data_IF_112833978226
#
_entry.id   IF_112833978226
#
_cell.length_a   1.000
_cell.length_b   1.000
_cell.length_c   1.000
_cell.angle_alpha   90.00
_cell.angle_beta   90.00
_cell.angle_gamma   90.00
#
_symmetry.space_group_name_H-M   'P 1'
#
loop_
_entity.id
_entity.type
_entity.pdbx_description
1 polymer ?
#
# COMPACT_ATOMS: atom_id res chain seq x y z
N UNK A 1 9.28 22.20 23.23
CA UNK A 1 9.32 20.57 23.29
C UNK A 1 8.23 19.81 23.79
N UNK A 2 6.94 19.47 23.35
CA UNK A 2 6.48 18.63 23.68
C UNK A 2 6.81 16.93 23.47
N UNK A 3 6.48 16.24 25.17
CA UNK A 3 6.74 15.35 24.70
C UNK A 3 5.17 14.26 25.38
N UNK A 4 5.09 13.02 24.40
CA UNK A 4 3.93 12.22 24.20
C UNK A 4 4.51 11.18 24.93
N UNK A 5 3.98 10.51 25.71
CA UNK A 5 4.28 9.49 26.20
C UNK A 5 3.27 8.37 25.45
N UNK A 6 3.83 7.57 25.10
CA UNK A 6 3.29 6.52 23.26
C UNK A 6 3.06 4.87 24.12
N UNK A 7 2.40 4.34 23.95
CA UNK A 7 2.52 2.93 24.27
C UNK A 7 3.09 1.84 23.44
N UNK A 8 3.16 0.69 23.32
CA UNK A 8 3.72 -0.52 22.84
C UNK A 8 2.85 -0.82 21.47
N UNK A 9 1.66 -0.41 21.36
CA UNK A 9 0.29 -0.40 20.80
C UNK A 9 0.31 0.00 19.56
N UNK A 10 0.33 0.92 19.64
CA UNK A 10 1.16 1.23 18.26
C UNK A 10 2.37 2.59 18.53
N UNK A 11 3.53 1.57 17.97
CA UNK A 11 4.60 2.23 18.34
C UNK A 11 4.72 3.74 17.39
N UNK A 12 4.40 4.49 16.61
CA UNK A 12 4.53 5.41 16.11
C UNK A 12 2.92 6.66 16.34
N UNK A 13 3.79 7.37 16.81
CA UNK A 13 2.84 8.94 16.48
C UNK A 13 2.79 9.14 15.41
N UNK A 14 1.12 9.46 14.74
CA UNK A 14 1.01 9.65 13.59
C UNK A 14 0.87 11.54 14.03
N UNK A 15 1.77 12.11 12.83
CA UNK A 15 1.25 13.39 13.01
C UNK A 15 -0.02 13.74 11.46
N UNK A 16 -1.20 14.53 11.85
CA UNK A 16 -2.12 14.85 11.10
C UNK A 16 -1.10 16.32 10.03
N UNK A 17 -2.32 16.28 8.67
CA UNK A 17 -1.49 16.90 7.63
C UNK A 17 -0.87 18.38 7.76
N UNK A 18 -1.69 19.26 8.98
CA UNK A 18 -2.12 20.39 9.79
C UNK A 18 -1.08 20.44 10.47
N UNK A 19 0.03 19.72 10.56
CA UNK A 19 0.68 19.18 11.47
C UNK A 19 0.28 20.25 13.37
N UNK A 20 -1.34 19.70 13.24
CA UNK A 20 -2.08 20.00 14.81
C UNK A 20 -1.94 19.10 15.89
N UNK A 21 -2.56 17.89 14.93
CA UNK A 21 -3.12 16.72 15.72
C UNK A 21 -1.79 15.78 15.70
N UNK A 22 -2.12 14.63 16.45
CA UNK A 22 -1.31 13.57 16.73
C UNK A 22 -2.01 12.57 16.86
N UNK A 23 -2.54 11.59 16.10
CA UNK A 23 -2.85 10.41 16.71
C UNK A 23 -1.65 9.52 17.38
N UNK A 24 -2.18 8.81 18.37
CA UNK A 24 -0.98 7.27 19.21
C UNK A 24 -2.59 6.85 19.81
N UNK A 25 -1.91 5.19 20.14
CA UNK A 25 -2.86 4.40 21.24
C UNK A 25 -1.95 3.90 22.45
N UNK A 26 -2.83 4.00 23.02
CA UNK A 26 -2.45 3.56 24.50
C UNK A 26 -2.69 2.19 24.62
N UNK A 27 -2.22 1.54 25.38
CA UNK A 27 -2.05 -0.03 26.14
C UNK A 27 -3.51 -0.33 26.22
N UNK A 28 -4.76 0.75 26.68
CA UNK A 28 -6.01 0.49 26.62
C UNK A 28 -7.37 -0.20 25.18
N UNK A 29 -6.05 0.23 24.22
CA UNK A 29 -6.81 -0.24 22.92
C UNK A 29 -7.59 1.12 22.16
N UNK A 30 -7.31 2.24 22.79
CA UNK A 30 -7.67 3.26 22.33
C UNK A 30 -6.77 4.32 21.78
N UNK A 31 -7.65 4.71 20.58
CA UNK A 31 -7.06 6.12 20.13
C UNK A 31 -6.92 6.70 20.24
N UNK A 32 -5.79 7.62 20.80
CA UNK A 32 -5.83 9.35 21.65
C UNK A 32 -5.54 10.11 20.46
N UNK A 33 -6.23 10.88 20.35
CA UNK A 33 -6.17 12.39 19.43
C UNK A 33 -5.64 13.41 20.21
N UNK A 34 -4.11 14.12 19.92
CA UNK A 34 -3.65 14.84 20.77
C UNK A 34 -3.44 16.10 19.59
N UNK A 35 -3.01 17.41 20.70
CA UNK A 35 -1.94 17.98 20.39
C UNK A 35 -1.09 17.88 19.78
N UNK A 36 -0.39 19.22 18.95
CA UNK A 36 1.23 18.88 18.60
C UNK A 36 1.80 19.30 20.60
N UNK A 37 1.04 19.89 21.62
CA UNK A 37 1.80 20.23 22.55
C UNK A 37 1.22 19.16 23.58
N UNK A 38 0.71 17.94 23.14
CA UNK A 38 0.40 16.56 23.97
C UNK A 38 -0.72 16.83 24.82
N UNK A 39 -1.77 17.52 24.72
CA UNK A 39 -3.21 17.52 25.15
C UNK A 39 -3.52 16.90 24.31
N UNK A 40 -4.42 16.21 25.49
CA UNK A 40 -5.49 15.22 24.27
C UNK A 40 -6.81 15.70 24.26
N UNK A 41 -7.23 15.67 23.20
CA UNK A 41 -8.74 16.36 22.50
C UNK A 41 -9.59 15.39 22.99
N UNK A 42 -9.24 14.37 22.35
CA UNK A 42 -10.54 13.03 22.26
C UNK A 42 -9.82 11.48 22.24
N UNK A 43 -10.97 10.56 22.40
CA UNK A 43 -10.29 8.84 22.58
C UNK A 43 -11.06 8.82 21.99
N UNK A 44 -10.67 7.86 21.22
CA UNK A 44 -11.62 7.20 19.82
C UNK A 44 -11.53 5.58 20.28
N UNK A 45 -12.88 5.66 21.14
CA UNK A 45 -13.10 4.08 22.09
C UNK A 45 -14.04 3.50 21.09
N UNK A 46 -13.72 2.03 20.70
CA UNK A 46 -14.68 1.08 20.23
C UNK A 46 -13.57 0.16 19.59
N UNK A 47 -12.45 0.26 19.47
CA UNK A 47 -11.98 -1.36 19.19
C UNK A 47 -11.81 -2.66 20.54
N UNK A 48 -11.21 -3.62 20.15
CA UNK A 48 -11.56 -4.97 21.36
C UNK A 48 -10.70 -5.26 21.53
N UNK A 49 -9.44 -4.65 20.72
CA UNK A 49 -8.17 -5.21 20.70
C UNK A 49 -6.97 -4.11 20.22
N UNK A 50 -5.64 -4.41 20.50
CA UNK A 50 -4.71 -3.28 20.06
C UNK A 50 -4.84 -2.45 18.83
N UNK A 51 -4.98 -1.66 18.56
CA UNK A 51 -4.80 -0.71 17.42
C UNK A 51 -3.08 -1.13 16.92
N UNK A 52 -2.68 -1.45 15.73
CA UNK A 52 -2.01 -1.50 14.93
C UNK A 52 -1.63 -0.80 14.21
N UNK A 53 -2.68 -0.01 13.58
CA UNK A 53 -2.03 1.22 12.16
C UNK A 53 -3.27 2.20 12.46
N UNK A 54 -2.71 3.78 11.96
CA UNK A 54 -3.54 4.51 11.91
C UNK A 54 -3.27 5.40 10.46
N UNK A 55 -3.95 6.37 10.36
CA UNK A 55 -3.78 7.06 9.17
C UNK A 55 -4.82 8.49 9.11
N UNK A 56 -4.12 9.98 9.07
CA UNK A 56 -5.53 10.34 8.88
C UNK A 56 -5.59 10.44 7.14
N UNK A 57 -6.60 11.42 7.16
CA UNK A 57 -6.87 11.81 5.73
C UNK A 57 -5.94 12.85 4.94
N UNK A 58 -6.13 12.81 3.92
CA UNK A 58 -5.38 14.40 3.02
C UNK A 58 -6.18 15.37 3.85
N UNK A 59 -7.47 15.62 4.16
CA UNK A 59 -7.71 16.89 4.86
C UNK A 59 -7.78 16.83 6.18
N UNK A 60 -7.47 16.03 7.08
CA UNK A 60 -7.05 15.99 8.31
C UNK A 60 -8.44 15.96 8.93
N UNK A 61 -10.00 16.03 8.34
CA UNK A 61 -10.90 15.87 8.79
C UNK A 61 -11.60 14.56 9.47
N UNK A 62 -10.51 13.24 8.84
CA UNK A 62 -11.11 12.22 9.27
C UNK A 62 -9.71 11.15 9.91
N UNK A 63 -9.79 10.29 10.95
CA UNK A 63 -8.72 9.69 11.02
C UNK A 63 -9.29 7.81 10.63
N UNK A 64 -8.25 6.89 10.46
CA UNK A 64 -8.97 5.53 10.24
C UNK A 64 -7.98 4.54 11.35
N UNK A 65 -8.13 3.83 11.92
CA UNK A 65 -7.20 2.99 12.50
C UNK A 65 -7.90 1.48 12.44
N UNK A 66 -6.61 0.82 12.29
CA UNK A 66 -6.69 -0.88 12.01
C UNK A 66 -5.96 -1.68 13.53
N UNK A 67 -6.64 -2.82 13.63
CA UNK A 67 -6.66 -3.40 15.23
C UNK A 67 -6.14 -4.97 14.74
N UNK A 68 -5.89 -5.23 15.90
CA UNK A 68 -5.80 -7.04 15.96
C UNK A 68 -7.13 -7.63 16.10
N UNK A 69 -7.96 -6.35 16.64
CA UNK A 69 -9.65 -7.19 16.66
C UNK A 69 -10.51 -7.89 15.04
N UNK A 70 -9.46 -7.31 14.09
CA UNK A 70 -9.65 -7.78 12.82
C UNK A 70 -10.58 -6.96 11.67
N UNK A 71 -10.47 -5.27 12.60
CA UNK A 71 -11.45 -4.49 12.20
C UNK A 71 -10.33 -3.05 11.80
N UNK A 72 -11.28 -2.35 10.84
CA UNK A 72 -10.63 -1.07 10.57
C UNK A 72 -11.48 -0.12 11.06
N UNK A 73 -11.79 0.97 12.06
CA UNK A 73 -12.38 2.05 11.80
C UNK A 73 -12.08 3.39 11.11
N UNK A 74 -13.29 4.23 10.90
CA UNK A 74 -13.01 5.61 10.48
C UNK A 74 -13.63 6.43 11.54
N UNK A 75 -13.20 7.89 11.74
CA UNK A 75 -13.49 8.71 13.12
C UNK A 75 -13.76 9.72 12.61
N UNK A 76 -14.03 10.32 12.78
CA UNK A 76 -14.21 12.00 12.83
C UNK A 76 -13.30 12.75 13.84
N UNK A 77 -12.53 13.51 13.10
CA UNK A 77 -11.35 13.96 14.44
C UNK A 77 -11.99 15.35 15.27
N UNK A 78 -12.83 16.03 14.19
CA UNK A 78 -13.39 17.17 15.37
C UNK A 78 -14.39 16.02 16.48
N UNK A 79 -15.23 15.25 15.82
CA UNK A 79 -16.58 14.84 17.35
C UNK A 79 -15.74 13.59 18.10
N UNK A 80 -14.98 12.85 17.77
CA UNK A 80 -13.77 11.59 18.11
C UNK A 80 -14.63 10.45 18.28
N UNK A 81 -16.39 10.51 17.07
CA UNK A 81 -16.85 9.59 17.14
C UNK A 81 -16.76 8.46 15.81
N UNK A 82 -17.02 7.46 16.00
CA UNK A 82 -16.89 6.26 14.97
C UNK A 82 -18.04 6.80 14.06
N UNK A 83 -17.23 7.10 12.89
CA UNK A 83 -18.64 7.17 11.89
C UNK A 83 -18.50 5.80 11.10
N UNK A 84 -17.79 5.05 10.97
CA UNK A 84 -17.80 3.76 10.60
C UNK A 84 -16.85 2.49 11.07
N UNK A 85 -17.68 1.45 11.36
CA UNK A 85 -16.64 0.31 11.32
C UNK A 85 -16.60 -0.42 10.17
N UNK A 86 -15.59 -0.91 9.33
CA UNK A 86 -15.16 -2.02 8.26
C UNK A 86 -14.77 -3.07 8.85
N UNK A 87 -15.61 -4.28 8.78
CA UNK A 87 -15.56 -5.55 8.86
C UNK A 87 -15.51 -6.30 7.70
N UNK A 88 -14.80 -7.34 7.50
CA UNK A 88 -14.70 -8.54 6.69
C UNK A 88 -13.04 -8.95 6.73
N UNK A 89 -12.08 -8.15 7.04
CA UNK A 89 -10.81 -9.18 7.17
C UNK A 89 -11.23 -10.27 8.27
N UNK A 90 -10.25 -11.43 8.17
CA UNK A 90 -10.10 -12.22 9.35
C UNK A 90 -8.88 -12.46 10.03
N UNK A 91 -7.84 -11.84 9.68
CA UNK A 91 -6.74 -11.40 10.69
C UNK A 91 -6.81 -10.09 10.99
N UNK A 92 -5.44 -9.96 11.91
CA UNK A 92 -5.06 -8.46 12.22
C UNK A 92 -4.86 -7.24 11.40
N UNK A 93 -5.49 -6.12 11.34
CA UNK A 93 -5.53 -5.06 10.62
C UNK A 93 -4.23 -4.33 10.10
N UNK A 94 -3.25 -4.58 9.65
CA UNK A 94 -1.75 -3.88 9.89
C UNK A 94 -1.41 -2.46 9.09
N UNK A 95 -2.23 -2.63 8.30
CA UNK A 95 -2.10 -1.59 7.38
C UNK A 95 -3.48 -0.37 7.33
N UNK A 96 -3.46 1.12 7.47
CA UNK A 96 -4.32 1.50 6.77
C UNK A 96 -3.70 3.06 6.30
N UNK A 97 -4.20 3.38 4.94
CA UNK A 97 -4.20 4.31 4.15
C UNK A 97 -5.14 5.06 3.57
N UNK A 98 -5.42 6.22 3.47
CA UNK A 98 -6.59 6.69 3.05
C UNK A 98 -6.17 7.23 1.22
N UNK A 99 -6.78 7.15 0.35
CA UNK A 99 -6.43 7.64 -0.74
C UNK A 99 -5.99 9.10 -1.14
N UNK A 100 -5.39 9.55 -1.73
CA UNK A 100 -5.03 10.88 -1.77
C UNK A 100 -6.49 12.15 -2.45
N UNK A 101 -7.90 11.37 -2.98
CA UNK A 101 -8.70 12.35 -3.10
C UNK A 101 -10.03 12.37 -1.53
N UNK A 102 -9.37 11.15 -0.60
CA UNK A 102 -10.05 11.49 0.31
C UNK A 102 -11.31 10.24 0.14
N UNK A 103 -11.58 9.74 -0.95
CA UNK A 103 -13.08 9.04 -1.07
C UNK A 103 -13.24 7.92 -0.42
N UNK A 104 -12.13 7.00 -0.54
CA UNK A 104 -11.31 5.71 -0.44
C UNK A 104 -10.35 5.21 1.05
N UNK A 105 -10.38 4.02 1.54
CA UNK A 105 -9.35 3.88 2.52
C UNK A 105 -9.21 2.64 2.09
N UNK A 106 -7.86 2.02 2.01
CA UNK A 106 -7.21 0.87 1.86
C UNK A 106 -6.74 0.55 3.15
N UNK A 107 -7.18 -0.96 3.67
CA UNK A 107 -6.64 -1.46 4.46
C UNK A 107 -6.28 -2.79 3.76
N UNK A 108 -4.91 -3.54 5.01
CA UNK A 108 -4.10 -4.97 4.78
C UNK A 108 -3.77 -5.48 5.89
N UNK A 109 -4.00 -6.55 6.24
CA UNK A 109 -4.01 -7.38 7.50
C UNK A 109 -3.22 -8.93 6.73
N UNK A 110 -3.36 -9.07 7.68
CA UNK A 110 -2.50 -10.71 8.29
C UNK A 110 -3.46 -11.27 7.60
N UNK A 111 -4.32 -11.47 7.34
CA UNK A 111 -5.13 -12.87 6.47
C UNK A 111 -4.76 -12.90 4.70
N UNK A 112 -3.47 -12.01 4.82
CA UNK A 112 -3.13 -11.75 3.47
C UNK A 112 -4.19 -10.72 2.21
N UNK A 113 -5.11 -10.55 2.69
CA UNK A 113 -5.66 -9.47 1.82
C UNK A 113 -5.05 -8.03 2.12
N UNK A 114 -5.22 -7.35 1.25
CA UNK A 114 -5.97 -5.84 1.15
C UNK A 114 -7.27 -5.69 0.62
N UNK A 115 -8.02 -4.78 0.89
CA UNK A 115 -9.14 -4.26 1.40
C UNK A 115 -9.44 -2.46 0.50
N UNK A 116 -10.56 -2.40 -0.07
CA UNK A 116 -11.00 -0.86 -0.59
C UNK A 116 -12.14 -0.37 -0.71
N UNK A 117 -12.34 0.15 0.72
CA UNK A 117 -13.66 0.72 0.84
C UNK A 117 -13.44 2.02 0.38
N UNK A 118 -14.89 2.66 -0.14
CA UNK A 118 -15.52 3.51 -0.40
C UNK A 118 -16.06 4.23 0.81
N UNK A 119 -15.52 5.65 1.61
CA UNK A 119 -16.11 6.61 2.53
C UNK A 119 -17.16 6.78 2.73
N UNK A 120 -17.98 6.92 1.45
CA UNK A 120 -19.21 7.21 1.21
C UNK A 120 -20.40 5.97 1.26
N UNK A 121 -19.57 4.92 1.42
CA UNK A 121 -20.56 3.43 1.16
C UNK A 121 -20.14 2.92 -0.38
N UNK A 122 -21.13 1.96 -0.57
CA UNK A 122 -20.57 1.15 -1.88
C UNK A 122 -19.80 0.10 -1.49
N UNK A 123 -19.77 -0.52 -2.82
CA UNK A 123 -18.95 -2.00 -3.08
C UNK A 123 -17.53 -2.12 -2.89
N UNK A 124 -17.46 -2.87 -1.92
CA UNK A 124 -16.09 -3.25 -1.33
C UNK A 124 -14.91 -4.06 -2.62
N UNK A 125 -13.38 -3.51 -3.10
CA UNK A 125 -12.67 -4.20 -3.71
C UNK A 125 -11.74 -4.87 -2.84
N UNK A 126 -11.77 -6.15 -2.81
CA UNK A 126 -10.99 -7.12 -2.10
C UNK A 126 -9.55 -7.95 -3.46
N UNK A 127 -8.30 -7.42 -2.86
CA UNK A 127 -7.15 -7.44 -3.45
C UNK A 127 -6.68 -8.71 -3.11
N UNK A 128 -6.91 -9.87 -3.55
CA UNK A 128 -6.64 -11.50 -3.06
C UNK A 128 -5.50 -11.73 -3.92
N UNK A 129 -4.58 -12.19 -3.48
CA UNK A 129 -3.19 -13.00 -4.29
C UNK A 129 -2.06 -13.68 -3.46
N UNK A 130 -2.03 -12.39 -2.34
CA UNK A 130 -0.79 -12.60 -1.49
C UNK A 130 -0.61 -14.32 -0.42
N UNK A 131 0.31 -14.78 -0.33
CA UNK A 131 0.01 -16.29 0.26
C UNK A 131 0.16 -16.05 2.03
N UNK A 132 0.63 -14.37 2.33
CA UNK A 132 1.27 -14.67 3.55
C UNK A 132 0.90 -13.16 3.96
N UNK A 133 1.10 -12.69 4.94
CA UNK A 133 0.85 -11.41 5.78
C UNK A 133 0.99 -9.81 5.36
N UNK A 134 0.50 -9.56 4.94
CA UNK A 134 0.41 -8.19 4.16
C UNK A 134 1.39 -7.16 5.12
N UNK A 135 2.39 -6.65 5.15
CA UNK A 135 3.58 -5.64 5.76
C UNK A 135 3.54 -4.47 5.34
N UNK A 136 2.48 -3.86 3.91
CA UNK A 136 2.67 -2.49 3.63
C UNK A 136 1.71 -2.63 2.37
N UNK A 137 0.98 -1.40 2.09
CA UNK A 137 0.22 -0.90 1.32
C UNK A 137 -0.23 0.08 0.81
N UNK A 138 0.07 1.22 -0.18
CA UNK A 138 -0.20 1.91 -0.04
C UNK A 138 -1.08 2.76 -1.47
N UNK A 139 -1.78 3.75 -1.40
CA UNK A 139 -2.14 4.21 -3.17
C UNK A 139 -1.00 5.26 -3.89
N UNK A 140 -1.01 4.90 -5.09
CA UNK A 140 -0.26 6.01 -5.94
C UNK A 140 -0.54 7.51 -5.35
N UNK A 141 0.47 8.25 -5.70
CA UNK A 141 -0.44 9.63 -5.50
C UNK A 141 -1.80 9.90 -6.28
N UNK A 142 -1.95 9.61 -7.80
CA UNK A 142 -2.68 9.81 -7.81
C UNK A 142 -4.35 9.20 -7.98
N UNK A 143 -4.05 7.95 -6.93
CA UNK A 143 -5.23 7.14 -6.45
C UNK A 143 -5.63 5.86 -7.57
N UNK A 144 -4.81 6.32 -8.66
CA UNK A 144 -5.23 5.07 -9.62
C UNK A 144 -4.73 3.57 -9.38
N UNK A 145 -3.99 3.49 -8.41
CA UNK A 145 -3.48 2.20 -8.13
C UNK A 145 -2.41 1.78 -6.82
N UNK A 146 -2.83 0.60 -6.27
CA UNK A 146 -2.05 0.13 -5.17
C UNK A 146 -1.04 -0.40 -5.16
N UNK A 147 -0.33 -0.42 -4.17
CA UNK A 147 0.80 -1.28 -4.24
C UNK A 147 0.79 -1.92 -2.88
N UNK A 148 0.95 -3.25 -3.05
CA UNK A 148 1.05 -4.16 -1.52
C UNK A 148 2.30 -5.25 -1.97
N UNK A 149 2.97 -5.64 -0.51
CA UNK A 149 4.00 -5.88 0.10
C UNK A 149 3.81 -7.15 1.13
N UNK A 150 4.54 -8.86 0.67
CA UNK A 150 4.26 -9.23 1.94
C UNK A 150 5.82 -10.04 1.76
N UNK A 151 6.03 -10.20 2.79
CA UNK A 151 7.64 -10.63 3.64
C UNK A 151 7.35 -12.12 3.28
N UNK A 152 6.68 -12.58 3.82
CA UNK A 152 6.55 -14.10 3.73
C UNK A 152 6.06 -14.46 2.71
N UNK A 153 5.34 -14.02 1.56
CA UNK A 153 5.51 -14.58 -0.11
C UNK A 153 6.23 -13.90 -0.76
N UNK A 154 7.51 -13.09 -0.70
CA UNK A 154 8.09 -12.18 -0.74
C UNK A 154 7.86 -11.44 -2.60
N UNK A 155 6.62 -11.36 -2.78
CA UNK A 155 6.43 -10.20 -3.75
C UNK A 155 5.59 -8.83 -3.40
N UNK A 156 5.97 -7.93 -4.07
CA UNK A 156 5.05 -6.97 -3.95
C UNK A 156 4.18 -6.93 -5.27
N UNK A 157 2.81 -6.71 -5.43
CA UNK A 157 1.92 -6.37 -6.00
C UNK A 157 1.53 -5.33 -6.40
N UNK A 158 1.24 -4.80 -7.55
CA UNK A 158 0.02 -3.99 -8.47
C UNK A 158 -1.19 -4.46 -8.92
N UNK A 159 -2.00 -3.14 -8.28
CA UNK A 159 -3.06 -2.97 -8.55
C UNK A 159 -4.13 -1.57 -9.03
N UNK A 160 -4.95 -1.93 -9.69
CA UNK A 160 -5.99 -0.94 -10.28
C UNK A 160 -6.66 -0.68 -9.28
N UNK A 161 -6.75 0.59 -8.85
CA UNK A 161 -7.41 0.82 -7.25
C UNK A 161 -9.23 0.42 -7.53
N UNK A 162 -9.37 0.82 -8.52
CA UNK A 162 -10.67 1.26 -8.96
C UNK A 162 -11.72 -0.03 -9.09
N UNK A 163 -11.05 -0.94 -9.67
CA UNK A 163 -11.30 -2.69 -10.08
C UNK A 163 -11.03 -3.70 -9.18
N UNK A 164 -9.94 -3.24 -8.33
CA UNK A 164 -9.31 -4.58 -7.53
C UNK A 164 -8.39 -5.41 -8.66
N UNK A 165 -8.06 -4.89 -9.96
CA UNK A 165 -7.46 -6.34 -10.89
C UNK A 165 -6.10 -5.96 -10.27
N UNK A 166 -5.25 -7.52 -10.73
CA UNK A 166 -4.14 -7.35 -10.23
C UNK A 166 -3.16 -6.92 -11.11
N UNK A 167 -2.67 -5.55 -11.41
CA UNK A 167 -1.88 -5.50 -12.64
C UNK A 167 -0.86 -6.27 -13.24
N UNK A 168 0.11 -6.40 -11.67
CA UNK A 168 1.55 -7.25 -12.18
C UNK A 168 1.93 -8.01 -10.36
N UNK A 169 2.61 -8.68 -10.85
CA UNK A 169 3.98 -9.47 -9.16
C UNK A 169 4.93 -9.02 -9.74
N UNK A 170 5.50 -7.55 -8.59
CA UNK A 170 7.30 -7.56 -8.61
C UNK A 170 7.84 -7.89 -7.75
N UNK A 171 8.19 -8.87 -7.94
CA UNK A 171 9.47 -9.54 -7.11
C UNK A 171 9.56 -10.97 -7.26
N UNK A 172 10.75 -11.84 -6.39
CA UNK A 172 11.47 -12.82 -7.27
C UNK A 172 10.62 -13.49 -6.79
N UNK A 173 10.14 -15.01 -7.11
CA UNK A 173 9.92 -16.43 -6.58
C UNK A 173 10.19 -17.36 -6.58
N UNK A 174 11.95 -16.70 -7.04
CA UNK A 174 13.64 -17.66 -6.93
C UNK A 174 13.67 -17.99 -5.34
N UNK A 175 13.74 -19.15 -4.89
CA UNK A 175 14.51 -19.44 -3.47
C UNK A 175 15.56 -19.50 -3.27
N UNK A 176 16.36 -19.14 -3.94
CA UNK A 176 17.65 -20.25 -3.88
C UNK A 176 18.86 -19.00 -3.01
N UNK A 177 18.27 -17.53 -2.71
CA UNK A 177 18.88 -16.96 -1.75
C UNK A 177 18.23 -15.68 -0.73
N UNK A 178 17.68 -16.34 -0.03
CA UNK A 178 17.00 -15.59 0.95
C UNK A 178 17.87 -15.67 2.34
N UNK A 179 17.53 -14.73 3.00
CA UNK A 179 17.94 -14.19 4.34
C UNK A 179 16.59 -13.33 4.63
N UNK A 180 16.09 -13.34 6.21
CA UNK A 180 14.81 -12.61 6.52
C UNK A 180 15.16 -11.01 6.12
N UNK A 181 14.43 -10.81 5.73
CA UNK A 181 14.16 -8.94 5.24
C UNK A 181 12.89 -8.55 4.99
N UNK A 182 12.82 -7.16 5.89
CA UNK A 182 11.14 -6.76 5.20
C UNK A 182 10.67 -6.63 3.73
N UNK A 183 9.90 -6.73 3.36
CA UNK A 183 9.40 -6.62 1.92
C UNK A 183 8.57 -5.51 2.06
N UNK A 184 9.15 -4.48 0.86
CA UNK A 184 8.27 -3.06 1.16
C UNK A 184 8.14 -2.36 -0.20
N UNK A 185 7.44 -1.41 -0.63
CA UNK A 185 7.18 -0.93 -1.55
C UNK A 185 6.94 0.16 -1.31
N UNK A 186 7.47 1.65 -2.34
CA UNK A 186 6.69 3.17 -2.12
C UNK A 186 6.52 3.63 -3.66
N UNK A 187 5.71 4.64 -3.91
CA UNK A 187 5.59 4.93 -5.24
C UNK A 187 6.68 6.44 -4.68
N UNK A 188 6.92 6.53 -6.26
CA UNK A 188 7.23 8.42 -6.56
C UNK A 188 6.71 9.34 -6.02
N UNK A 189 6.64 10.39 -5.39
CA UNK A 189 5.84 11.28 -5.47
C UNK A 189 4.96 12.13 -6.75
N UNK A 190 5.44 11.90 -7.77
CA UNK A 190 5.15 11.72 -9.16
C UNK A 190 4.25 10.84 -9.99
N UNK A 191 3.99 9.28 -9.29
CA UNK A 191 3.56 8.29 -9.26
C UNK A 191 3.86 7.53 -10.60
N UNK A 192 5.21 7.90 -10.75
CA UNK A 192 5.59 7.65 -12.11
C UNK A 192 6.46 6.21 -11.92
N UNK A 193 6.95 5.86 -10.84
CA UNK A 193 7.75 4.70 -9.92
C UNK A 193 7.61 4.00 -9.28
N UNK A 194 7.91 2.84 -9.09
CA UNK A 194 6.90 2.06 -7.26
C UNK A 194 9.19 1.76 -7.16
N UNK A 195 9.49 2.25 -6.33
CA UNK A 195 10.39 1.84 -5.37
C UNK A 195 10.34 0.63 -4.75
N UNK A 196 11.21 -0.55 -4.70
CA UNK A 196 10.22 -2.15 -4.54
C UNK A 196 11.86 -2.56 -3.39
N UNK A 197 11.82 -2.85 -2.22
CA UNK A 197 12.86 -3.67 -1.08
C UNK A 197 12.22 -4.87 -1.28
N UNK A 198 13.10 -5.27 -1.33
CA UNK A 198 13.00 -7.44 -1.44
C UNK A 198 13.94 -7.93 -1.10
N UNK A 199 14.82 -8.20 -0.26
CA UNK A 199 15.45 -9.04 0.57
C UNK A 199 17.20 -7.95 0.44
N UNK A 200 17.96 -8.74 0.85
CA UNK A 200 19.38 -8.04 1.58
C UNK A 200 19.69 -7.01 0.60
N UNK A 201 19.63 -7.12 -0.74
CA UNK A 201 20.96 -5.86 -1.14
C UNK A 201 20.08 -5.14 -2.78
N UNK A 202 19.02 -5.37 -2.85
CA UNK A 202 18.63 -4.40 -4.23
C UNK A 202 17.33 -3.52 -3.71
N UNK A 203 17.44 -2.56 -4.43
CA UNK A 203 16.74 -1.76 -4.93
C UNK A 203 16.07 -1.99 -6.00
N UNK A 204 14.34 -1.91 -6.39
CA UNK A 204 14.34 -2.64 -7.90
C UNK A 204 13.63 -1.46 -8.53
N UNK A 205 13.55 -0.30 -9.13
CA UNK A 205 13.23 0.94 -9.17
C UNK A 205 12.30 0.56 -10.70
N UNK A 206 11.03 0.31 -10.42
CA UNK A 206 9.54 -0.34 -11.94
C UNK A 206 9.38 1.38 -12.22
N UNK A 207 9.16 1.04 -13.40
CA UNK A 207 7.96 2.12 -14.17
C UNK A 207 6.82 1.94 -13.98
N UNK A 208 5.79 3.03 -13.66
CA UNK A 208 4.09 3.01 -14.18
C UNK A 208 3.94 3.75 -14.62
N UNK A 209 3.02 3.51 -15.58
CA UNK A 209 2.80 4.47 -16.77
C UNK A 209 0.61 4.94 -16.30
N UNK A 210 1.04 5.86 -16.47
CA UNK A 210 -0.55 6.18 -15.59
C UNK A 210 -1.59 6.17 -16.88
N UNK A 211 -1.17 6.41 -18.28
CA UNK A 211 -1.68 6.15 -19.25
C UNK A 211 -1.57 5.15 -20.05
N UNK A 212 -2.69 4.76 -21.14
CA UNK A 212 -1.85 3.50 -22.06
C UNK A 212 -1.54 4.26 -23.10
N UNK A 213 -1.57 5.49 -23.47
CA UNK A 213 -0.84 6.77 -24.19
C UNK A 213 0.86 6.80 -23.64
N UNK A 214 1.25 6.93 -22.78
CA UNK A 214 2.28 7.13 -22.30
C UNK A 214 3.01 5.67 -22.59
N UNK A 215 2.14 4.63 -22.20
CA UNK A 215 3.13 3.46 -22.56
C UNK A 215 3.29 3.09 -23.77
N UNK A 216 2.23 3.07 -24.99
CA UNK A 216 2.44 3.13 -26.54
C UNK A 216 3.58 4.34 -26.54
N UNK A 217 3.86 5.59 -26.11
CA UNK A 217 4.75 6.56 -26.34
C UNK A 217 6.09 6.89 -26.06
N UNK A 218 6.76 5.55 -25.08
CA UNK A 218 7.31 4.94 -24.07
C UNK A 218 7.61 3.94 -25.20
N UNK A 219 7.16 2.87 -25.69
CA UNK A 219 7.30 1.83 -26.40
C UNK A 219 7.86 1.98 -27.68
N UNK A 220 6.97 3.25 -28.56
CA UNK A 220 7.24 3.70 -29.51
C UNK A 220 8.73 3.65 -29.79
N UNK A 221 9.58 4.66 -28.31
CA UNK A 221 10.46 5.65 -28.53
C UNK A 221 11.73 4.96 -27.87
N UNK A 222 11.59 3.72 -27.35
CA UNK A 222 12.34 2.63 -26.98
C UNK A 222 12.62 1.66 -27.76
N UNK A 223 11.46 0.92 -28.23
CA UNK A 223 11.33 -0.23 -29.57
C UNK A 223 12.35 0.29 -30.65
N UNK A 224 12.99 -0.22 -30.87
CA UNK A 224 13.76 0.56 -32.34
C UNK A 224 12.47 0.08 -33.35
N UNK A 225 12.19 1.10 -34.41
CA UNK A 225 11.13 0.98 -35.14
C UNK A 225 11.30 0.37 -36.42
N UNK A 226 12.39 -0.14 -36.32
CA UNK A 226 13.37 -0.99 -37.34
C UNK A 226 13.52 -2.20 -36.57
N UNK A 227 13.28 -2.89 -36.00
CA UNK A 227 13.55 -4.59 -35.80
C UNK A 227 13.86 -5.27 -37.10
N UNK A 228 14.88 -5.83 -37.37
CA UNK A 228 14.85 -6.91 -38.60
C UNK A 228 14.05 -7.77 -38.17
N UNK A 229 13.85 -8.79 -39.13
CA UNK A 229 12.95 -9.92 -38.69
C UNK A 229 13.94 -10.80 -37.88
N UNK A 230 15.07 -10.81 -37.81
CA UNK A 230 16.23 -11.26 -36.77
C UNK A 230 16.08 -10.93 -35.70
N UNK A 231 16.12 -9.66 -35.40
CA UNK A 231 16.01 -8.64 -33.91
C UNK A 231 14.36 -8.80 -33.23
N UNK A 232 13.60 -8.92 -34.11
CA UNK A 232 12.07 -9.23 -33.82
C UNK A 232 12.00 -10.85 -33.10
N UNK A 233 12.88 -11.79 -33.69
CA UNK A 233 12.53 -12.94 -32.76
C UNK A 233 13.18 -13.23 -31.23
N UNK A 234 14.08 -12.39 -31.58
CA UNK A 234 14.86 -12.54 -29.92
C UNK A 234 14.75 -11.72 -29.04
N UNK A 235 13.97 -10.60 -29.44
CA UNK A 235 13.28 -9.52 -28.59
C UNK A 235 11.84 -10.15 -27.78
N UNK A 236 11.07 -11.33 -28.40
CA UNK A 236 9.75 -11.20 -28.31
C UNK A 236 9.40 -12.37 -27.84
N UNK A 237 10.83 -14.26 -27.77
CA UNK A 237 10.96 -15.44 -27.67
C UNK A 237 11.32 -15.62 -26.84
N UNK A 238 11.37 -16.50 -25.83
CA UNK A 238 12.78 -17.16 -25.35
C UNK A 238 13.49 -17.94 -26.12
N UNK A 239 14.59 -18.06 -26.05
CA UNK A 239 15.65 -18.70 -27.04
C UNK A 239 15.33 -20.34 -26.61
N UNK A 240 14.82 -20.55 -28.40
CA UNK A 240 15.65 -22.01 -28.69
C UNK A 240 17.03 -21.82 -29.57
N UNK A 241 18.24 -22.31 -29.84
CA UNK A 241 19.23 -22.19 -30.53
C UNK A 241 18.68 -23.04 -31.56
N UNK A 242 18.62 -22.68 -32.89
CA UNK A 242 18.41 -22.82 -34.17
C UNK A 242 19.43 -22.25 -35.10
N UNK A 243 20.32 -23.24 -35.17
CA UNK A 243 21.37 -23.10 -36.46
C UNK A 243 20.86 -22.23 -37.82
N UNK A 244 20.73 -21.10 -38.37
CA UNK A 244 20.37 -20.63 -39.49
C UNK A 244 20.64 -18.69 -39.52
N UNK A 245 22.09 -18.95 -40.47
CA UNK A 245 22.65 -17.93 -40.50
C UNK A 245 22.00 -16.59 -41.34
N UNK A 246 21.54 -15.48 -40.67
CA UNK A 246 20.49 -14.18 -41.57
C UNK A 246 22.07 -13.98 -42.48
N UNK A 247 21.47 -14.01 -44.23
CA UNK A 247 21.91 -13.05 -44.80
C UNK A 247 21.31 -11.50 -45.27
N UNK A 248 22.73 -10.69 -45.47
CA UNK A 248 22.79 -9.49 -44.97
C UNK A 248 22.00 -8.81 -46.38
#
# INVERSE_FOLDING_TARGET
LAVIHTSSNLPQAILGPDGRLILSAREDNVGHLLTTSGVELRALVGHQDRITAGAFNPDGQLVATGSLDHTARIWSTTEGTSVRKLEGHTGAVTVVAFSPDSQSLLTGSRDGTARIWSIAGGPERVLRGHSGALDSAEFSPNGLYVVTASTEDRTVRLWAAQSGRQIAVLGSQDGATFRPGFTRAAFSADGTHVAIIAGEQRVSIVRVFQTPKELIEFARRTVPRELTPCERRSFFLPEVPANGTCPG
#
